data_IF_674244759827
#
_entry.id   IF_674244759827
#
_cell.length_a   1.000
_cell.length_b   1.000
_cell.length_c   1.000
_cell.angle_alpha   90.00
_cell.angle_beta   90.00
_cell.angle_gamma   90.00
#
_symmetry.space_group_name_H-M   'P 1'
#
loop_
_entity.id
_entity.type
_entity.pdbx_description
1 polymer ?
#
# COMPACT_ATOMS: atom_id res chain seq x y z
N UNK A 1 26.87 15.45 7.11
CA UNK A 1 25.70 15.93 6.07
C UNK A 1 24.78 15.80 7.10
N UNK A 2 24.30 16.85 6.88
CA UNK A 2 22.48 17.15 6.46
C UNK A 2 21.63 16.16 7.46
N UNK A 3 21.96 15.88 8.80
CA UNK A 3 21.02 15.60 9.98
C UNK A 3 19.52 16.23 9.97
N UNK A 4 20.10 18.02 10.19
CA UNK A 4 18.93 18.81 9.91
C UNK A 4 18.01 18.86 9.07
N UNK A 5 18.76 18.86 7.49
CA UNK A 5 18.20 18.78 6.25
C UNK A 5 17.02 17.36 6.15
N UNK A 6 17.74 16.46 6.95
CA UNK A 6 16.70 14.99 6.72
C UNK A 6 15.46 15.33 7.52
N UNK A 7 16.07 15.80 8.91
CA UNK A 7 14.58 16.09 9.85
C UNK A 7 13.48 17.13 9.21
N UNK A 8 13.76 18.07 8.59
CA UNK A 8 12.74 18.89 7.68
C UNK A 8 12.43 18.40 6.30
N UNK A 9 13.00 17.50 5.64
CA UNK A 9 12.73 16.91 4.40
C UNK A 9 12.05 15.45 4.77
N UNK A 10 12.04 14.74 6.15
CA UNK A 10 10.93 14.00 6.65
C UNK A 10 10.26 14.40 7.11
N UNK A 11 10.03 15.77 7.87
CA UNK A 11 8.46 16.05 8.17
C UNK A 11 7.44 16.39 6.89
N UNK A 12 8.53 16.63 5.65
CA UNK A 12 7.40 16.63 4.33
C UNK A 12 6.77 15.41 4.17
N UNK A 13 4.99 15.87 4.14
CA UNK A 13 4.01 14.42 3.52
C UNK A 13 3.96 14.49 2.07
N UNK A 14 4.79 15.52 1.58
CA UNK A 14 5.22 15.10 -0.28
C UNK A 14 4.03 15.86 -0.83
N UNK A 15 2.65 16.19 -0.07
CA UNK A 15 0.97 16.97 -0.90
C UNK A 15 1.16 17.92 -1.70
N UNK A 16 2.14 17.85 -2.34
CA UNK A 16 2.68 19.25 -3.80
C UNK A 16 1.73 20.20 -3.82
N UNK A 17 1.28 20.82 -2.45
CA UNK A 17 0.72 21.67 -1.83
C UNK A 17 2.35 23.07 -2.21
N UNK A 18 3.40 23.45 -1.86
CA UNK A 18 4.51 24.03 -2.03
C UNK A 18 4.45 23.95 -3.79
N UNK A 19 4.47 22.80 -4.30
CA UNK A 19 4.71 22.83 -6.02
C UNK A 19 4.09 23.41 -6.64
N UNK A 20 2.83 23.81 -6.71
CA UNK A 20 1.72 24.12 -7.50
C UNK A 20 1.57 25.56 -6.78
N UNK A 21 1.99 25.97 -6.28
CA UNK A 21 1.92 27.62 -5.66
C UNK A 21 3.10 27.99 -5.54
N UNK A 22 4.66 27.27 -6.20
CA UNK A 22 5.65 28.03 -6.32
C UNK A 22 5.62 28.85 -7.78
N UNK A 23 5.65 30.50 -7.70
CA UNK A 23 6.05 31.05 -9.03
C UNK A 23 6.75 30.99 -9.97
N UNK A 24 8.52 29.76 -9.72
CA UNK A 24 9.54 29.79 -10.16
C UNK A 24 9.32 27.69 -10.06
N UNK A 25 8.13 27.38 -9.87
CA UNK A 25 7.69 26.24 -9.77
C UNK A 25 8.95 24.90 -9.56
N UNK A 26 9.37 25.39 -8.62
CA UNK A 26 10.18 24.46 -7.57
C UNK A 26 9.77 23.01 -6.96
N UNK A 27 9.66 21.88 -6.93
CA UNK A 27 9.32 20.38 -6.66
C UNK A 27 10.19 20.25 -5.57
N UNK A 28 9.82 20.70 -4.29
CA UNK A 28 10.48 20.10 -3.59
C UNK A 28 10.16 18.63 -3.05
N UNK A 29 9.10 18.08 -3.08
CA UNK A 29 8.37 16.67 -3.27
C UNK A 29 9.41 15.99 -3.67
N UNK A 30 9.83 16.24 -5.25
CA UNK A 30 10.84 15.76 -5.81
C UNK A 30 12.22 15.52 -5.66
N UNK A 31 12.39 16.81 -4.73
CA UNK A 31 14.00 17.02 -4.13
C UNK A 31 13.95 15.93 -3.10
N UNK A 32 12.60 16.13 -2.09
CA UNK A 32 13.01 14.84 -0.76
C UNK A 32 13.49 14.02 -1.05
N UNK A 33 12.79 13.13 -1.99
CA UNK A 33 12.57 11.79 -2.56
C UNK A 33 13.90 11.50 -2.77
N UNK A 34 14.71 12.85 -3.89
CA UNK A 34 15.85 12.41 -3.91
C UNK A 34 17.09 12.48 -3.02
N UNK A 35 16.77 13.08 -2.20
CA UNK A 35 17.77 13.34 -0.96
C UNK A 35 17.44 11.91 -0.22
N UNK A 36 16.02 11.75 0.12
CA UNK A 36 16.18 11.04 0.92
C UNK A 36 16.60 9.50 0.92
N UNK A 37 16.74 9.11 -0.94
CA UNK A 37 17.22 7.83 -1.85
C UNK A 37 19.23 8.16 -1.43
N UNK A 38 19.57 9.07 -1.18
CA UNK A 38 20.71 9.56 -1.46
C UNK A 38 20.93 9.95 0.31
N UNK A 39 20.65 10.16 1.05
CA UNK A 39 20.57 10.36 2.34
C UNK A 39 20.60 8.68 3.12
N UNK A 40 19.46 7.75 2.56
CA UNK A 40 19.58 6.34 3.01
C UNK A 40 20.54 5.02 2.23
N UNK A 41 21.53 5.67 1.30
CA UNK A 41 22.44 5.00 0.99
C UNK A 41 23.63 4.84 1.75
N UNK A 42 23.28 5.67 2.61
CA UNK A 42 24.69 5.94 4.01
C UNK A 42 24.02 5.36 5.44
N UNK A 43 22.73 5.92 5.63
CA UNK A 43 22.16 5.60 6.98
C UNK A 43 20.59 4.46 6.59
N UNK A 44 20.91 3.86 7.60
CA UNK A 44 19.97 2.89 7.51
C UNK A 44 18.59 3.54 7.73
N UNK A 45 17.37 3.03 6.65
CA UNK A 45 16.25 3.06 7.06
C UNK A 45 15.30 2.53 8.46
N UNK A 46 14.78 3.01 8.76
CA UNK A 46 13.90 2.78 10.19
C UNK A 46 12.79 1.11 9.87
N UNK A 47 12.94 0.44 10.64
CA UNK A 47 12.57 -0.83 10.10
C UNK A 47 11.19 -1.11 9.39
N UNK A 48 10.01 -0.04 9.97
CA UNK A 48 8.53 0.55 9.50
C UNK A 48 8.92 0.64 7.69
N UNK A 49 9.86 1.51 7.46
CA UNK A 49 10.08 1.46 5.78
C UNK A 49 9.87 0.21 5.16
N UNK A 50 10.99 -0.68 5.47
CA UNK A 50 11.01 -1.87 5.19
C UNK A 50 9.59 -3.05 4.94
N UNK A 51 8.96 -2.76 6.35
CA UNK A 51 7.82 -3.50 6.52
C UNK A 51 6.59 -3.00 5.38
N UNK A 52 6.17 -1.69 5.41
CA UNK A 52 5.35 -0.61 4.15
C UNK A 52 6.07 -1.49 2.70
N UNK A 53 7.55 -1.20 2.74
CA UNK A 53 7.68 -0.94 1.49
C UNK A 53 7.34 -2.93 1.05
N UNK A 54 6.89 -3.86 1.59
CA UNK A 54 6.86 -5.38 1.34
C UNK A 54 5.37 -5.79 1.46
N UNK A 55 4.31 -4.87 2.03
CA UNK A 55 3.17 -4.97 2.08
C UNK A 55 2.36 -5.61 1.18
N UNK A 56 2.89 -5.12 -0.01
CA UNK A 56 2.31 -5.64 -1.35
C UNK A 56 2.19 -7.07 -1.58
N UNK A 57 3.14 -7.53 -1.14
CA UNK A 57 4.03 -8.79 -1.33
C UNK A 57 3.47 -10.03 -0.07
N UNK A 58 3.67 -9.38 0.90
CA UNK A 58 2.96 -9.93 2.29
C UNK A 58 0.98 -9.71 2.22
N UNK A 59 0.36 -9.15 2.16
CA UNK A 59 -1.07 -9.19 2.11
C UNK A 59 -1.37 -10.17 1.45
N UNK A 60 -1.12 -10.97 0.20
CA UNK A 60 -1.79 -12.55 -0.05
C UNK A 60 -1.54 -13.33 0.31
N UNK A 61 -0.05 -13.36 1.40
CA UNK A 61 -0.18 -14.39 2.68
C UNK A 61 -1.05 -14.89 3.48
N UNK A 62 -1.52 -13.19 3.93
CA UNK A 62 -1.83 -12.66 5.57
C UNK A 62 -3.24 -13.01 4.77
N UNK A 63 -3.78 -12.86 3.73
CA UNK A 63 -5.05 -12.56 3.37
C UNK A 63 -5.68 -14.37 3.14
N UNK A 64 -4.87 -15.31 3.11
CA UNK A 64 -5.01 -16.46 3.73
C UNK A 64 -6.03 -16.98 5.07
N UNK A 65 -5.45 -16.62 5.89
CA UNK A 65 -6.12 -16.57 6.84
C UNK A 65 -6.13 -15.35 7.77
N UNK A 66 -7.11 -14.22 7.08
CA UNK A 66 -7.55 -12.95 7.59
C UNK A 66 -8.18 -13.26 9.10
N UNK A 67 -8.84 -13.88 9.76
CA UNK A 67 -9.30 -14.35 10.72
C UNK A 67 -8.03 -14.42 12.16
N UNK A 68 -7.43 -15.20 11.73
CA UNK A 68 -6.51 -15.16 12.89
C UNK A 68 -5.38 -14.37 12.42
N UNK A 69 -4.78 -13.89 11.43
CA UNK A 69 -4.20 -12.01 11.41
C UNK A 69 -4.85 -11.06 12.42
N UNK A 70 -6.13 -10.86 11.97
CA UNK A 70 -6.60 -10.25 12.91
C UNK A 70 -7.17 -10.41 14.52
N UNK A 71 -7.46 -11.62 14.98
CA UNK A 71 -6.93 -12.04 16.05
C UNK A 71 -5.71 -11.35 16.81
N UNK A 72 -4.67 -11.43 16.25
CA UNK A 72 -3.30 -10.85 16.62
C UNK A 72 -3.70 -9.66 16.82
N UNK A 73 -3.26 -8.95 15.75
CA UNK A 73 -3.50 -7.44 15.07
C UNK A 73 -4.78 -6.47 16.30
N UNK A 74 -5.56 -7.15 16.34
CA UNK A 74 -6.59 -6.44 17.53
C UNK A 74 -5.98 -6.18 18.28
N UNK A 75 -5.14 -7.44 19.40
CA UNK A 75 -4.39 -7.28 20.69
C UNK A 75 -3.72 -6.18 21.10
N UNK A 76 -4.40 -5.24 22.35
CA UNK A 76 -3.62 -4.01 22.53
C UNK A 76 -2.26 -4.41 22.98
N UNK A 77 -1.66 -5.24 23.87
CA UNK A 77 -0.38 -5.85 23.37
C UNK A 77 0.54 -5.89 22.70
N UNK A 78 0.11 -5.89 21.17
CA UNK A 78 0.56 -6.65 19.99
C UNK A 78 0.59 -5.22 19.52
N UNK A 79 -0.27 -4.35 19.65
CA UNK A 79 -0.41 -2.86 18.74
C UNK A 79 0.66 -1.89 19.96
N UNK A 80 1.17 -2.10 21.27
CA UNK A 80 1.76 -1.48 22.07
C UNK A 80 3.68 -1.93 21.75
N UNK A 81 3.39 -3.00 21.61
CA UNK A 81 4.76 -3.93 21.11
C UNK A 81 5.31 -3.32 19.69
N UNK A 82 4.44 -3.04 18.58
CA UNK A 82 5.24 -2.67 17.27
C UNK A 82 5.08 -1.56 17.33
N UNK A 83 4.10 -0.23 18.08
CA UNK A 83 4.71 0.63 18.48
C UNK A 83 6.01 1.33 18.85
N UNK A 84 6.19 1.06 20.02
CA UNK A 84 7.53 1.15 20.63
C UNK A 84 9.05 0.34 19.95
N UNK A 85 8.45 -0.56 19.18
CA UNK A 85 9.59 -1.63 18.93
C UNK A 85 10.05 -1.35 17.34
N UNK A 86 8.95 -1.05 16.44
CA UNK A 86 8.85 -0.68 15.07
C UNK A 86 8.80 0.35 14.81
N UNK A 87 7.56 0.78 14.94
CA UNK A 87 7.36 2.81 15.34
C UNK A 87 6.29 2.08 13.91
N UNK A 88 5.30 1.40 14.17
CA UNK A 88 4.64 0.92 13.23
C UNK A 88 2.98 1.11 14.29
N UNK A 89 2.42 1.53 13.65
CA UNK A 89 1.13 2.43 14.38
C UNK A 89 -0.38 2.15 13.50
N UNK A 90 -1.11 1.75 14.29
CA UNK A 90 -2.66 1.55 13.65
C UNK A 90 -2.67 0.78 11.95
N UNK A 91 -1.95 -0.42 12.71
CA UNK A 91 -2.26 -2.00 11.05
C UNK A 91 -3.65 -1.98 11.39
N UNK A 92 -4.07 -1.71 9.74
CA UNK A 92 -5.15 -2.05 9.22
C UNK A 92 -5.87 -4.01 9.02
N UNK A 93 -6.59 -3.39 9.80
CA UNK A 93 -7.30 -5.41 10.21
C UNK A 93 -8.08 -5.56 8.55
N UNK A 94 -7.50 -6.94 7.91
CA UNK A 94 -8.15 -7.53 6.57
C UNK A 94 -9.89 -7.69 6.62
N UNK A 95 -9.91 -7.51 5.34
CA UNK A 95 -11.34 -7.86 5.19
C UNK A 95 -11.91 -8.93 5.63
N UNK A 96 -12.77 -9.17 6.57
CA UNK A 96 -14.17 -10.57 6.65
C UNK A 96 -14.80 -10.27 6.19
N UNK A 97 -15.67 -11.05 5.38
CA UNK A 97 -14.72 -12.09 4.56
C UNK A 97 -14.04 -11.44 3.13
N UNK A 98 -13.21 -12.18 2.33
CA UNK A 98 -12.14 -11.14 1.61
C UNK A 98 -12.74 -11.20 0.55
N UNK A 99 -12.47 -10.01 -0.52
CA UNK A 99 -12.77 -10.11 -2.02
C UNK A 99 -13.23 -11.04 -2.80
N UNK A 100 -12.41 -12.28 -2.23
CA UNK A 100 -12.45 -13.49 -3.28
C UNK A 100 -13.77 -14.23 -2.86
N UNK A 101 -14.11 -14.31 -1.37
CA UNK A 101 -15.68 -14.99 -1.47
C UNK A 101 -16.62 -14.04 -1.44
N UNK A 102 -16.55 -12.45 -1.95
CA UNK A 102 -17.25 -11.55 -1.99
C UNK A 102 -17.83 -11.67 -3.61
N UNK A 103 -17.15 -11.56 -4.55
CA UNK A 103 -17.58 -11.78 -6.20
C UNK A 103 -17.24 -13.23 -6.94
N UNK A 104 -17.18 -14.54 -6.23
CA UNK A 104 -16.92 -15.57 -6.86
C UNK A 104 -17.88 -16.06 -7.43
N UNK A 105 -19.34 -15.14 -7.12
CA UNK A 105 -20.73 -15.72 -7.90
C UNK A 105 -20.93 -14.22 -8.77
N UNK A 106 -19.74 -13.37 -8.89
CA UNK A 106 -20.35 -12.19 -9.70
C UNK A 106 -18.81 -12.04 -11.01
N UNK A 107 -18.20 -12.53 -10.75
CA UNK A 107 -16.65 -12.49 -11.42
C UNK A 107 -16.42 -14.03 -11.99
N UNK A 108 -15.30 -13.92 -12.99
CA UNK A 108 -14.75 -15.06 -13.28
C UNK A 108 -13.43 -14.57 -13.28
N UNK A 109 -12.74 -15.94 -13.08
CA UNK A 109 -10.87 -15.07 -12.70
C UNK A 109 -10.16 -14.98 -13.74
N UNK A 110 -9.53 -14.10 -14.00
CA UNK A 110 -9.31 -13.49 -14.66
C UNK A 110 -7.69 -14.75 -15.74
N UNK A 111 -8.60 -14.83 -16.81
CA UNK A 111 -7.58 -15.71 -17.78
C UNK A 111 -7.41 -14.99 -19.33
N UNK A 112 -5.62 -14.54 -19.44
CA UNK A 112 -5.60 -14.00 -20.93
C UNK A 112 -5.89 -15.20 -21.79
N UNK A 113 -5.53 -16.02 -22.15
CA UNK A 113 -5.84 -16.73 -23.13
C UNK A 113 -7.39 -17.03 -23.53
N UNK A 114 -8.16 -17.09 -22.38
CA UNK A 114 -9.50 -17.10 -22.82
C UNK A 114 -10.08 -15.62 -23.25
N UNK A 115 -9.66 -14.76 -22.87
CA UNK A 115 -9.95 -13.17 -23.03
C UNK A 115 -9.16 -12.74 -24.23
N UNK A 116 -8.06 -13.49 -25.15
CA UNK A 116 -7.50 -13.44 -26.22
C UNK A 116 -8.20 -14.35 -27.15
N UNK A 117 -8.22 -15.24 -26.96
CA UNK A 117 -9.69 -15.97 -27.92
C UNK A 117 -11.28 -15.21 -28.34
N UNK A 118 -11.33 -14.41 -27.25
CA UNK A 118 -13.09 -13.67 -27.45
C UNK A 118 -12.65 -12.77 -28.90
N UNK A 119 -13.97 -13.19 -29.86
CA UNK A 119 -14.24 -11.77 -30.91
C UNK A 119 -14.28 -10.34 -30.70
N UNK A 120 -14.30 -9.76 -31.67
CA UNK A 120 -14.53 -8.54 -31.24
C UNK A 120 -15.96 -7.91 -30.41
N UNK A 121 -17.05 -8.96 -30.76
CA UNK A 121 -18.27 -8.68 -30.81
C UNK A 121 -18.86 -8.98 -28.80
N UNK A 122 -17.60 -9.98 -28.97
CA UNK A 122 -17.32 -10.54 -27.39
C UNK A 122 -17.05 -9.31 -26.26
N UNK A 123 -15.44 -9.29 -27.09
CA UNK A 123 -14.67 -8.34 -26.09
C UNK A 123 -15.36 -6.86 -25.72
N UNK A 124 -16.21 -5.96 -26.51
CA UNK A 124 -17.15 -5.26 -26.44
C UNK A 124 -18.49 -5.42 -25.39
N UNK A 125 -18.56 -6.64 -25.26
CA UNK A 125 -19.57 -6.93 -23.59
C UNK A 125 -18.61 -7.58 -22.86
N UNK A 126 -17.19 -7.31 -22.46
CA UNK A 126 -16.99 -7.93 -21.45
C UNK A 126 -16.16 -6.66 -20.76
N UNK A 127 -15.91 -6.58 -19.59
CA UNK A 127 -15.56 -5.65 -18.60
C UNK A 127 -14.20 -6.45 -18.02
N UNK A 128 -13.00 -5.69 -17.69
CA UNK A 128 -11.90 -5.91 -16.74
C UNK A 128 -12.44 -4.81 -15.51
N UNK A 129 -12.09 -5.60 -13.99
CA UNK A 129 -11.87 -4.51 -13.31
C UNK A 129 -10.37 -5.23 -12.56
N UNK A 130 -9.90 -3.96 -12.37
CA UNK A 130 -8.30 -4.18 -11.78
C UNK A 130 -8.80 -3.20 -10.24
N UNK A 131 -8.52 -4.11 -9.75
CA UNK A 131 -8.66 -3.80 -7.92
C UNK A 131 -7.22 -3.42 -7.74
N UNK A 132 -7.08 -2.53 -7.07
CA UNK A 132 -5.96 -1.66 -6.13
C UNK A 132 -6.03 -3.22 -4.61
N UNK A 133 -4.85 -3.43 -3.76
CA UNK A 133 -4.08 -4.08 -2.79
C UNK A 133 -5.34 -3.52 -1.65
N UNK A 134 -5.53 -1.72 -1.60
CA UNK A 134 -6.57 -1.54 0.21
C UNK A 134 -7.58 -1.84 -0.14
N UNK A 135 -8.55 -1.93 -1.41
CA UNK A 135 -9.69 -2.50 -1.77
C UNK A 135 -9.88 -3.70 -1.34
N UNK A 136 -8.39 -4.87 -2.42
CA UNK A 136 -9.02 -6.32 -2.10
C UNK A 136 -8.87 -6.55 -0.61
N UNK A 137 -8.02 -5.97 0.46
CA UNK A 137 -7.57 -7.01 1.04
C UNK A 137 -8.03 -5.63 2.63
N UNK A 138 -8.24 -4.39 2.52
CA UNK A 138 -8.95 -3.70 3.68
C UNK A 138 -9.99 -3.45 3.51
N UNK A 139 -10.67 -2.78 2.46
CA UNK A 139 -11.96 -2.48 2.19
C UNK A 139 -12.81 -3.02 1.29
N UNK A 140 -12.71 -4.40 1.04
CA UNK A 140 -13.53 -5.34 0.51
C UNK A 140 -15.13 -5.21 0.13
N UNK A 141 -15.84 -4.50 0.86
CA UNK A 141 -16.75 -3.90 1.17
C UNK A 141 -17.37 -3.09 0.24
N UNK A 142 -16.15 -2.33 -0.17
CA UNK A 142 -16.42 -1.18 -1.34
C UNK A 142 -16.02 -1.61 -2.70
#
# INVERSE_FOLDING_TARGET
>A
FSHEVYEAMNGCLACKACASQCPIKVDVPSFRSRFLNIYHSRYQRPAKDYLVANIETMLPMMAKAPGVVNGVLKQSWVKSLTASTVGYVDAPLLSVPTLKQRVESLTTPYDLQALSGLSSSEKSKHVLIVQDPFTSYYDADV
#
